data_IF_514547730701
#
_entry.id   IF_514547730701
#
_cell.length_a   1.000
_cell.length_b   1.000
_cell.length_c   1.000
_cell.angle_alpha   90.00
_cell.angle_beta   90.00
_cell.angle_gamma   90.00
#
_symmetry.space_group_name_H-M   'P 1'
#
loop_
_entity.id
_entity.type
_entity.pdbx_description
1 polymer ?
#
# COMPACT_ATOMS: atom_id res chain seq x y z
N UNK A 1 38.98 6.34 -2.82
CA UNK A 1 37.70 5.21 -3.29
C UNK A 1 36.98 5.36 -2.04
N UNK A 2 35.81 5.76 -2.27
CA UNK A 2 34.87 6.00 -1.01
C UNK A 2 34.17 4.67 -0.68
N UNK A 3 34.32 4.66 0.69
CA UNK A 3 34.32 2.95 1.28
C UNK A 3 32.56 3.15 1.61
N UNK A 4 31.87 2.62 0.59
CA UNK A 4 30.35 2.82 0.68
C UNK A 4 29.93 1.80 2.22
N UNK A 5 30.38 1.10 2.49
CA UNK A 5 30.19 0.25 4.03
C UNK A 5 31.31 -0.26 4.60
N UNK A 6 31.42 1.17 5.40
CA UNK A 6 32.60 1.29 6.38
C UNK A 6 31.79 0.40 7.72
N UNK A 7 32.68 -0.81 8.47
CA UNK A 7 32.29 -0.89 10.09
C UNK A 7 33.25 -0.66 11.01
N UNK A 8 33.15 -0.36 12.15
CA UNK A 8 31.91 0.63 12.52
C UNK A 8 31.53 2.07 11.76
N UNK A 9 30.29 1.72 11.84
CA UNK A 9 29.77 3.12 11.13
C UNK A 9 30.23 4.26 11.66
N UNK A 10 30.37 5.16 10.58
CA UNK A 10 30.55 6.47 10.62
C UNK A 10 29.19 7.39 10.92
N UNK A 11 29.82 8.68 11.89
CA UNK A 11 28.33 9.12 12.47
C UNK A 11 27.59 9.96 11.08
N UNK A 12 28.73 9.99 9.79
CA UNK A 12 27.59 10.54 8.67
C UNK A 12 27.15 9.28 8.09
N UNK A 13 27.39 8.38 7.91
CA UNK A 13 26.91 7.29 7.32
C UNK A 13 25.91 6.66 8.25
N UNK A 14 25.33 6.93 9.61
CA UNK A 14 24.54 6.93 10.50
C UNK A 14 23.24 7.82 10.06
N UNK A 15 23.55 9.03 9.89
CA UNK A 15 22.86 10.09 9.47
C UNK A 15 22.29 10.21 8.36
N UNK A 16 22.95 9.41 7.18
CA UNK A 16 22.18 9.05 5.90
C UNK A 16 21.55 8.45 5.72
N UNK A 17 21.52 6.90 6.56
CA UNK A 17 20.59 6.02 6.90
C UNK A 17 19.05 6.38 7.55
N UNK A 18 19.37 6.92 8.77
CA UNK A 18 18.18 7.92 9.17
C UNK A 18 17.38 8.54 7.81
N UNK A 19 18.09 9.46 7.60
CA UNK A 19 17.49 10.33 6.42
C UNK A 19 16.52 9.33 5.68
N UNK A 20 17.45 8.19 5.04
CA UNK A 20 17.09 7.85 4.06
C UNK A 20 15.82 7.24 4.25
N UNK A 21 15.97 6.64 5.58
CA UNK A 21 14.63 5.47 6.33
C UNK A 21 13.16 6.50 6.62
N UNK A 22 13.69 7.69 7.37
CA UNK A 22 12.31 8.58 7.87
C UNK A 22 11.66 9.16 6.61
N UNK A 23 13.00 9.24 5.38
CA UNK A 23 12.21 9.43 3.97
C UNK A 23 11.21 8.71 3.51
N UNK A 24 11.53 7.50 3.49
CA UNK A 24 10.84 6.35 2.90
C UNK A 24 9.55 6.08 3.84
N UNK A 25 9.64 6.15 5.21
CA UNK A 25 8.85 5.94 5.90
C UNK A 25 7.19 7.44 6.06
N UNK A 26 7.70 8.55 6.17
CA UNK A 26 7.05 10.02 5.31
C UNK A 26 6.30 9.41 3.70
N UNK A 27 7.42 9.01 3.33
CA UNK A 27 6.50 8.71 1.46
C UNK A 27 5.40 7.31 1.62
N UNK A 28 5.45 6.29 2.45
CA UNK A 28 4.93 5.32 2.48
C UNK A 28 3.42 5.81 3.34
N UNK A 29 3.85 6.78 4.27
CA UNK A 29 2.71 7.16 5.20
C UNK A 29 1.44 7.79 4.42
N UNK A 30 2.12 9.04 3.79
CA UNK A 30 1.99 9.54 2.80
C UNK A 30 0.94 8.98 1.69
N UNK A 31 1.14 7.93 0.90
CA UNK A 31 0.99 7.19 -0.18
C UNK A 31 -0.26 6.60 0.28
N UNK A 32 0.07 6.03 1.73
CA UNK A 32 -1.24 4.96 2.71
C UNK A 32 -2.57 5.99 2.72
N UNK A 33 -1.99 7.16 3.58
CA UNK A 33 -3.23 8.37 3.78
C UNK A 33 -4.34 8.49 2.34
N UNK A 34 -3.49 9.06 1.10
CA UNK A 34 -4.32 9.18 0.03
C UNK A 34 -5.03 7.89 -0.45
N UNK A 35 -4.30 6.46 -0.17
CA UNK A 35 -4.77 5.97 -1.15
C UNK A 35 -6.38 5.70 0.03
N UNK A 36 -6.22 5.27 1.26
CA UNK A 36 -8.02 5.71 2.11
C UNK A 36 -8.37 6.67 2.14
N UNK A 37 -8.16 7.81 1.86
CA UNK A 37 -8.69 8.42 0.59
C UNK A 37 -9.38 8.55 -0.32
N UNK A 38 -8.96 7.77 -1.25
CA UNK A 38 -9.61 8.01 -2.19
C UNK A 38 -9.98 5.99 -2.50
N UNK A 39 -9.75 5.22 -2.04
CA UNK A 39 -10.40 3.81 -1.97
C UNK A 39 -11.62 3.67 -2.62
N UNK A 40 -12.45 4.26 -1.52
CA UNK A 40 -13.71 4.35 -1.88
C UNK A 40 -14.70 4.04 -3.08
N UNK A 41 -14.50 4.95 -4.15
CA UNK A 41 -15.26 4.63 -4.95
C UNK A 41 -14.57 3.00 -5.89
N UNK A 42 -13.23 2.62 -5.38
CA UNK A 42 -13.15 1.26 -6.13
C UNK A 42 -13.78 0.63 -5.71
N UNK A 43 -13.91 0.59 -3.94
CA UNK A 43 -14.29 -0.49 -3.16
C UNK A 43 -15.62 -0.60 -3.56
N UNK A 44 -16.39 0.63 -4.36
CA UNK A 44 -18.13 0.51 -4.56
C UNK A 44 -18.32 0.03 -5.93
N UNK A 45 -16.97 -0.27 -6.87
CA UNK A 45 -17.18 -0.97 -8.02
C UNK A 45 -16.90 -2.50 -7.84
N UNK A 46 -15.88 -2.61 -7.00
CA UNK A 46 -15.41 -3.72 -6.66
C UNK A 46 -16.82 -4.68 -5.52
N UNK A 47 -17.75 -4.36 -5.44
CA UNK A 47 -18.73 -4.28 -4.48
C UNK A 47 -20.06 -4.71 -5.59
N UNK A 48 -19.93 -3.51 -5.68
CA UNK A 48 -21.47 -4.04 -7.09
C UNK A 48 -21.12 -5.15 -8.02
N UNK A 49 -19.64 -5.45 -8.86
CA UNK A 49 -19.45 -6.60 -9.46
C UNK A 49 -19.93 -7.86 -8.40
N UNK A 50 -19.67 -7.63 -6.90
CA UNK A 50 -19.54 -8.66 -6.12
C UNK A 50 -21.12 -8.91 -6.21
N UNK A 51 -21.78 -8.43 -6.13
CA UNK A 51 -23.21 -8.15 -5.71
C UNK A 51 -24.25 -8.84 -7.20
N UNK A 52 -23.38 -8.17 -8.37
CA UNK A 52 -24.18 -8.94 -9.17
C UNK A 52 -23.98 -10.45 -9.69
N UNK A 53 -22.78 -10.58 -9.11
CA UNK A 53 -22.45 -12.22 -9.55
C UNK A 53 -23.15 -12.81 -8.63
N UNK A 54 -23.30 -12.37 -6.96
CA UNK A 54 -23.53 -13.29 -6.02
C UNK A 54 -25.64 -12.91 -6.40
N UNK A 55 -26.04 -11.97 -7.07
CA UNK A 55 -27.43 -12.05 -7.28
C UNK A 55 -27.76 -13.39 -8.55
N UNK A 56 -26.48 -13.37 -9.47
CA UNK A 56 -27.10 -14.14 -10.93
C UNK A 56 -26.77 -15.62 -10.17
N UNK A 57 -25.91 -16.00 -9.41
CA UNK A 57 -25.86 -17.37 -8.56
C UNK A 57 -26.95 -17.79 -7.62
N UNK A 58 -27.45 -16.81 -7.05
CA UNK A 58 -28.76 -16.81 -6.36
C UNK A 58 -29.93 -17.77 -7.74
N UNK A 59 -30.34 -16.67 -8.35
CA UNK A 59 -31.52 -17.19 -9.25
C UNK A 59 -30.82 -18.89 -9.73
N UNK A 60 -29.76 -19.05 -10.10
CA UNK A 60 -29.23 -19.99 -10.77
C UNK A 60 -29.88 -21.05 -9.62
N UNK A 61 -29.76 -21.19 -8.34
CA UNK A 61 -29.53 -22.31 -7.53
C UNK A 61 -31.03 -21.90 -7.17
N UNK A 62 -32.27 -21.24 -7.58
CA UNK A 62 -33.25 -20.99 -7.25
C UNK A 62 -34.45 -21.80 -8.37
N UNK A 63 -33.50 -21.73 -9.53
CA UNK A 63 -34.39 -21.86 -10.57
C UNK A 63 -34.16 -23.82 -11.30
N UNK A 64 -33.17 -24.21 -10.13
CA UNK A 64 -32.81 -25.82 -10.49
C UNK A 64 -34.16 -26.26 -8.90
#
# INVERSE_FOLDING_TARGET
MVVFWSYPPTRKQLTGSLIVFFTGVSLFTAGAYLSFLNIAPQQARAKARSDYVKARLRKLVQED
#
